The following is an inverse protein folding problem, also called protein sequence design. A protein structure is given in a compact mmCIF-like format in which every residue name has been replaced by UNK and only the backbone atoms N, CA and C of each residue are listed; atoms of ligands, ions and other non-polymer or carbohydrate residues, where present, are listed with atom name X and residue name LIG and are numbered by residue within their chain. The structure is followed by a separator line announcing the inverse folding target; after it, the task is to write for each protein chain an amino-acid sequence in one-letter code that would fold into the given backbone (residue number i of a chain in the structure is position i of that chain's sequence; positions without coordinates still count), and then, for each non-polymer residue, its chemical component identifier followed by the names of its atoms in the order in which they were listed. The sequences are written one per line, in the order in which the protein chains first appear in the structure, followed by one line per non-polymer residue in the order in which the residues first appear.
data_IF_623993922073
#
_entry.id   IF_623993922073
#
_cell.length_a   1.000
_cell.length_b   1.000
_cell.length_c   1.000
_cell.angle_alpha   90.00
_cell.angle_beta   90.00
_cell.angle_gamma   90.00
#
_symmetry.space_group_name_H-M   'P 1'
#
loop_
_entity.id
_entity.type
_entity.pdbx_description
1 polymer ?
#
# COMPACT_ATOMS: atom_id res chain seq x y z
N UNK A 1 7.88 -11.07 -3.80
CA UNK A 1 6.58 -11.17 -2.85
C UNK A 1 6.70 -10.43 -1.78
N UNK A 2 5.77 -9.59 -1.62
CA UNK A 2 5.67 -8.99 -0.32
C UNK A 2 5.14 -9.40 0.93
N UNK A 3 5.43 -9.07 1.78
CA UNK A 3 4.86 -9.68 3.34
C UNK A 3 3.31 -9.46 3.07
N UNK A 4 2.92 -9.22 2.89
CA UNK A 4 1.18 -8.74 2.46
C UNK A 4 0.59 -9.65 1.35
N UNK A 5 1.89 -10.24 0.11
CA UNK A 5 0.95 -11.44 -0.56
C UNK A 5 1.42 -12.97 -0.08
N UNK A 6 2.65 -12.77 0.51
CA UNK A 6 2.52 -13.97 1.83
C UNK A 6 1.32 -14.33 2.46
N UNK A 7 0.74 -13.35 3.27
CA UNK A 7 -0.61 -13.19 4.15
C UNK A 7 -1.71 -14.04 3.28
N UNK A 8 -1.46 -13.17 2.24
CA UNK A 8 -3.28 -13.01 0.90
C UNK A 8 -3.34 -14.68 0.70
N UNK A 9 -1.82 -15.11 -0.19
CA UNK A 9 -1.88 -16.41 -0.76
C UNK A 9 -1.95 -17.57 1.32
N UNK A 10 -1.60 -17.38 2.18
CA UNK A 10 -2.12 -17.77 2.97
C UNK A 10 -3.52 -18.13 3.33
N UNK A 11 -4.04 -16.51 3.61
CA UNK A 11 -5.70 -16.49 3.82
C UNK A 11 -6.64 -17.32 3.16
N UNK A 12 -5.77 -17.69 1.53
CA UNK A 12 -6.48 -18.22 0.49
C UNK A 12 -6.39 -19.56 0.54
N UNK A 13 -5.66 -20.30 1.13
CA UNK A 13 -5.20 -21.69 1.41
C UNK A 13 -5.70 -21.82 2.70
N UNK A 14 -5.77 -20.92 3.82
CA UNK A 14 -6.92 -21.29 4.88
C UNK A 14 -8.42 -22.00 4.47
N UNK A 15 -8.99 -20.68 3.71
CA UNK A 15 -10.41 -20.76 3.43
C UNK A 15 -10.25 -21.30 2.51
N UNK A 16 -9.73 -22.30 1.57
CA UNK A 16 -10.04 -23.22 0.57
C UNK A 16 -10.08 -24.37 1.59
N UNK A 17 -9.11 -24.90 2.15
CA UNK A 17 -9.10 -25.97 3.52
C UNK A 17 -10.33 -25.89 4.20
N UNK A 18 -10.70 -24.77 4.57
CA UNK A 18 -12.11 -25.16 5.44
C UNK A 18 -13.52 -25.18 4.32
N UNK A 19 -13.61 -24.88 3.23
CA UNK A 19 -14.52 -25.11 2.56
C UNK A 19 -14.61 -26.35 1.92
N UNK A 20 -13.12 -27.09 1.31
CA UNK A 20 -13.19 -28.62 1.22
C UNK A 20 -13.68 -29.67 2.12
N UNK A 21 -12.91 -28.95 3.85
CA UNK A 21 -13.46 -29.96 4.76
C UNK A 21 -15.61 -29.96 5.09
N UNK A 22 -15.81 -28.30 4.89
CA UNK A 22 -17.48 -28.49 4.94
C UNK A 22 -17.92 -29.16 3.51
N UNK A 23 -17.23 -29.43 2.32
CA UNK A 23 -17.59 -29.97 1.06
C UNK A 23 -17.12 -31.67 0.98
N UNK A 24 -16.41 -31.98 2.24
CA UNK A 24 -15.80 -33.22 2.06
C UNK A 24 -16.22 -34.43 1.24
N UNK A 25 -17.47 -34.93 1.21
CA UNK A 25 -18.24 -35.95 0.30
C UNK A 25 -18.19 -35.33 -1.66
N UNK A 26 -18.15 -34.16 -1.96
CA UNK A 26 -17.56 -33.43 -3.26
C UNK A 26 -16.43 -33.65 -3.26
N UNK A 27 -15.63 -33.24 -2.35
CA UNK A 27 -13.76 -33.27 -2.46
C UNK A 27 -13.54 -34.74 -2.79
N UNK A 28 -13.89 -35.43 -2.64
CA UNK A 28 -13.76 -37.18 -2.55
C UNK A 28 -14.00 -37.48 -3.67
N UNK A 29 -15.27 -37.47 -4.36
CA UNK A 29 -15.74 -37.93 -5.59
C UNK A 29 -15.27 -37.11 -6.43
N UNK A 30 -14.52 -35.75 -6.46
CA UNK A 30 -13.85 -34.93 -7.37
C UNK A 30 -12.36 -36.06 -7.32
N UNK A 31 -11.63 -35.87 -6.34
CA UNK A 31 -10.67 -36.83 -6.11
C UNK A 31 -10.38 -38.18 -7.27
N UNK A 32 -11.52 -38.75 -6.57
CA UNK A 32 -11.47 -40.27 -7.11
C UNK A 32 -11.58 -40.46 -8.62
N UNK A 33 -12.95 -39.22 -9.27
CA UNK A 33 -13.43 -39.58 -10.63
C UNK A 33 -12.02 -38.68 -11.27
N UNK A 34 -10.85 -38.39 -10.80
CA UNK A 34 -10.01 -37.99 -11.57
C UNK A 34 -8.87 -38.72 -12.16
N UNK A 35 -8.47 -38.53 -13.32
CA UNK A 35 -7.57 -39.47 -13.41
C UNK A 35 -5.48 -39.91 -12.83
N UNK A 36 -5.55 -38.50 -12.59
CA UNK A 36 -4.44 -38.14 -11.73
C UNK A 36 -3.98 -37.11 -10.86
N UNK A 37 -3.14 -36.86 -10.43
CA UNK A 37 -2.78 -35.82 -9.37
C UNK A 37 -2.75 -34.33 -9.96
N UNK A 38 -2.83 -33.99 -10.92
CA UNK A 38 -2.44 -32.81 -11.82
C UNK A 38 -4.16 -32.26 -11.98
N UNK A 39 -4.90 -33.37 -12.86
CA UNK A 39 -6.19 -33.22 -13.38
C UNK A 39 -6.94 -33.15 -11.74
N UNK A 40 -6.53 -34.12 -10.71
CA UNK A 40 -7.46 -33.86 -9.38
C UNK A 40 -7.46 -32.32 -8.77
N UNK A 41 -5.99 -31.59 -8.92
CA UNK A 41 -5.94 -30.60 -8.23
C UNK A 41 -6.28 -29.03 -9.43
N UNK A 42 -6.87 -29.62 -10.53
CA UNK A 42 -7.30 -29.19 -11.04
C UNK A 42 -8.74 -28.66 -11.25
N UNK A 43 -9.16 -29.70 -10.87
CA UNK A 43 -11.22 -30.15 -10.46
C UNK A 43 -11.32 -29.33 -9.21
N UNK A 44 -10.39 -29.68 -8.59
CA UNK A 44 -10.40 -28.93 -6.98
C UNK A 44 -10.50 -27.35 -7.04
N UNK A 45 -9.83 -27.07 -7.97
CA UNK A 45 -9.52 -25.51 -8.50
C UNK A 45 -10.76 -24.80 -8.63
N UNK A 46 -11.45 -25.62 -9.18
CA UNK A 46 -12.90 -25.74 -9.92
C UNK A 46 -13.82 -25.62 -8.60
N UNK A 47 -13.76 -26.52 -8.40
CA UNK A 47 -15.16 -27.05 -7.87
C UNK A 47 -15.13 -26.11 -6.84
N UNK A 48 -13.88 -25.30 -6.11
CA UNK A 48 -13.49 -24.08 -4.24
C UNK A 48 -13.85 -23.12 -4.93
N UNK A 49 -13.87 -22.58 -6.21
CA UNK A 49 -13.38 -21.44 -6.69
C UNK A 49 -12.19 -20.53 -5.99
N UNK A 50 -10.93 -21.71 -5.97
CA UNK A 50 -9.89 -20.93 -5.56
C UNK A 50 -8.96 -21.16 -6.78
N UNK A 51 -7.40 -20.72 -6.17
CA UNK A 51 -6.02 -20.71 -6.59
C UNK A 51 -5.73 -22.26 -6.65
N UNK A 52 -4.77 -22.63 -7.88
CA UNK A 52 -3.90 -23.58 -7.85
C UNK A 52 -3.37 -23.90 -6.59
N UNK A 53 -2.31 -23.03 -6.30
CA UNK A 53 -1.54 -23.11 -4.94
C UNK A 53 -2.76 -23.69 -3.74
N UNK A 54 -3.73 -22.76 -3.77
CA UNK A 54 -4.91 -23.53 -2.74
C UNK A 54 -5.12 -24.95 -2.74
N UNK A 55 -5.54 -25.09 -4.19
CA UNK A 55 -6.49 -26.33 -4.56
C UNK A 55 -5.02 -27.55 -4.49
N UNK A 56 -3.52 -27.63 -4.34
CA UNK A 56 -2.57 -27.86 -3.88
C UNK A 56 -2.65 -28.43 -2.50
N UNK A 57 -2.32 -27.32 -1.56
CA UNK A 57 -2.60 -27.73 0.03
C UNK A 57 -4.14 -28.66 0.07
N UNK A 58 -5.68 -28.31 -0.97
CA UNK A 58 -6.22 -29.30 -0.36
C UNK A 58 -6.06 -30.68 -0.65
N UNK A 59 -5.11 -30.94 -1.97
CA UNK A 59 -4.79 -32.51 -2.33
C UNK A 59 -3.82 -32.83 -1.64
N UNK A 60 -2.91 -32.28 -1.06
CA UNK A 60 -1.86 -32.58 0.45
C UNK A 60 -2.70 -32.53 1.36
N UNK A 61 -3.55 -32.26 2.24
CA UNK A 61 -4.20 -32.53 2.77
C UNK A 61 -4.06 -33.90 3.67
N UNK A 62 -3.90 -33.50 4.93
CA UNK A 62 -3.76 -34.98 5.80
C UNK A 62 -5.10 -35.54 6.16
N UNK A 63 -5.55 -36.72 6.38
CA UNK A 63 -6.68 -37.13 7.62
C UNK A 63 -6.56 -36.75 8.84
N UNK A 64 -4.98 -36.22 9.55
CA UNK A 64 -5.04 -35.68 10.97
C UNK A 64 -5.79 -34.23 10.95
N UNK A 65 -6.15 -33.64 9.63
CA UNK A 65 -6.42 -32.57 9.72
C UNK A 65 -8.20 -32.08 9.58
N UNK A 66 -8.79 -33.52 9.28
CA UNK A 66 -9.95 -33.26 9.38
C UNK A 66 -10.50 -33.40 10.87
N UNK A 67 -9.76 -33.51 12.01
CA UNK A 67 -9.99 -33.35 13.11
C UNK A 67 -10.75 -31.94 13.20
N UNK A 68 -12.09 -32.47 14.61
CA UNK A 68 -12.99 -31.18 15.06
C UNK A 68 -11.62 -30.26 15.58
N UNK A 69 -10.68 -30.09 16.41
CA UNK A 69 -9.55 -29.45 16.76
C UNK A 69 -9.21 -29.03 15.47
N UNK A 70 -8.07 -29.93 14.40
CA UNK A 70 -7.78 -29.21 13.53
C UNK A 70 -8.25 -28.21 12.67
N UNK A 71 -9.55 -28.26 12.47
CA UNK A 71 -10.79 -27.96 11.72
C UNK A 71 -10.87 -25.93 12.86
N UNK A 72 -10.73 -26.11 13.95
CA UNK A 72 -10.88 -24.91 15.10
C UNK A 72 -9.96 -24.25 14.53
N UNK A 73 -8.21 -24.85 14.68
CA UNK A 73 -7.42 -24.24 14.37
C UNK A 73 -7.19 -23.68 13.42
N UNK A 74 -7.54 -24.12 11.85
CA UNK A 74 -7.89 -23.51 10.59
C UNK A 74 -8.58 -22.36 10.71
N UNK A 75 -9.78 -22.37 11.36
CA UNK A 75 -10.87 -21.28 11.70
C UNK A 75 -10.16 -20.31 12.39
N UNK A 76 -9.96 -20.49 13.64
CA UNK A 76 -9.11 -19.25 14.33
C UNK A 76 -7.68 -18.87 13.37
N UNK A 77 -6.94 -19.19 12.73
CA UNK A 77 -6.00 -18.74 11.64
C UNK A 77 -6.90 -17.85 10.38
N UNK A 78 -7.92 -18.67 10.11
CA UNK A 78 -8.46 -18.07 9.08
C UNK A 78 -9.16 -16.47 9.93
N UNK A 79 -9.28 -16.73 10.67
CA UNK A 79 -10.11 -15.23 11.73
C UNK A 79 -8.79 -14.51 11.73
N UNK A 80 -7.61 -14.84 12.53
CA UNK A 80 -6.57 -13.70 12.95
C UNK A 80 -5.97 -13.18 11.32
N UNK A 81 -5.80 -14.16 10.05
CA UNK A 81 -5.52 -13.54 8.70
C UNK A 81 -6.71 -12.32 8.47
N UNK A 82 -7.71 -12.78 8.61
CA UNK A 82 -8.75 -11.85 8.22
C UNK A 82 -9.08 -10.56 9.32
N UNK A 83 -8.29 -10.83 10.30
CA UNK A 83 -8.55 -9.38 11.15
C UNK A 83 -6.78 -9.05 10.55
N UNK A 84 -5.89 -9.54 10.35
CA UNK A 84 -4.82 -8.92 10.15
C UNK A 84 -4.93 -7.85 9.13
N UNK A 85 -5.64 -9.07 8.02
CA UNK A 85 -5.51 -7.85 6.52
C UNK A 85 -7.05 -6.80 6.61
N UNK A 86 -7.58 -7.14 7.39
CA UNK A 86 -8.67 -6.20 7.90
C UNK A 86 -8.25 -4.96 8.25
N UNK A 87 -7.41 -5.44 9.36
CA UNK A 87 -6.40 -3.81 10.30
C UNK A 87 -5.90 -3.36 9.25
N UNK A 88 -5.11 -3.87 8.22
CA UNK A 88 -4.26 -3.58 7.15
C UNK A 88 -5.26 -2.88 6.14
N UNK A 89 -6.93 -2.77 5.72
CA UNK A 89 -7.49 -2.70 4.73
C UNK A 89 -8.18 -1.42 5.39
N UNK A 90 -8.97 -1.76 6.66
CA UNK A 90 -9.87 -1.24 7.49
C UNK A 90 -9.45 0.32 8.51
N UNK A 91 -7.87 0.49 8.58
CA UNK A 91 -7.46 1.58 8.79
C UNK A 91 -6.90 2.48 8.08
N UNK A 92 -6.89 2.11 7.16
CA UNK A 92 -5.96 2.45 5.45
C UNK A 92 -6.07 2.45 4.58
N UNK A 93 -7.59 2.39 4.13
CA UNK A 93 -8.20 1.92 2.39
C UNK A 93 -7.20 2.65 1.45
N UNK A 94 -6.53 3.83 2.03
CA UNK A 94 -5.55 4.68 0.68
C UNK A 94 -3.97 3.60 0.67
N UNK A 95 -3.75 2.88 1.46
CA UNK A 95 -2.33 2.37 1.59
C UNK A 95 -2.23 0.92 0.95
N UNK A 96 -3.37 0.81 -0.06
CA UNK A 96 -3.32 0.26 -1.56
C UNK A 96 -2.62 0.98 -2.66
N UNK A 97 -3.16 2.12 -2.05
CA UNK A 97 -2.69 3.20 -2.89
C UNK A 97 -3.20 3.23 -4.63
N UNK A 98 -3.94 2.57 -4.89
CA UNK A 98 -4.60 1.84 -6.26
C UNK A 98 -5.07 3.29 -6.52
N UNK A 99 -5.99 4.22 -5.84
CA UNK A 99 -7.22 5.74 -6.14
C UNK A 99 -5.71 6.74 -6.06
N UNK A 100 -4.71 6.56 -5.26
CA UNK A 100 -3.66 7.83 -5.11
C UNK A 100 -3.65 7.79 -6.04
N UNK A 101 -3.36 9.84 -6.82
CA UNK A 101 -2.70 9.86 -8.05
C UNK A 101 -1.51 10.90 -7.65
N UNK A 102 -0.53 11.53 -7.98
CA UNK A 102 0.08 12.57 -8.01
C UNK A 102 0.54 12.91 -9.03
N UNK A 103 -0.27 14.36 -8.96
CA UNK A 103 0.07 15.42 -9.99
C UNK A 103 0.94 16.20 -9.43
N UNK A 104 1.63 16.99 -10.63
CA UNK A 104 2.31 17.93 -10.85
C UNK A 104 1.82 19.57 -10.15
N UNK A 105 2.48 19.96 -9.26
CA UNK A 105 2.12 20.87 -8.62
C UNK A 105 1.76 22.08 -9.31
N UNK A 106 0.41 22.77 -9.24
CA UNK A 106 0.20 24.12 -9.58
C UNK A 106 0.19 25.28 -8.97
N UNK A 107 0.30 26.53 -9.05
CA UNK A 107 0.36 27.55 -8.40
C UNK A 107 -0.98 27.95 -8.32
N UNK A 108 -1.64 27.84 -9.55
CA UNK A 108 -2.95 28.77 -9.44
C UNK A 108 -4.06 27.72 -8.64
N UNK A 109 -3.62 26.37 -8.62
CA UNK A 109 -5.03 25.68 -8.46
C UNK A 109 -4.44 24.82 -7.19
N UNK A 110 -3.42 24.73 -6.72
CA UNK A 110 -2.80 24.24 -5.40
C UNK A 110 -2.37 25.16 -4.40
N UNK A 111 -2.57 26.44 -4.42
CA UNK A 111 -2.57 27.50 -3.56
C UNK A 111 -2.96 27.29 -2.05
N UNK A 112 -4.01 26.34 -2.18
CA UNK A 112 -5.03 26.05 -0.77
C UNK A 112 -4.33 24.96 -0.22
N UNK A 113 -3.84 23.76 -0.73
CA UNK A 113 -3.39 23.16 0.13
C UNK A 113 -1.52 23.29 0.43
N UNK A 114 -1.25 24.15 -0.61
CA UNK A 114 0.19 24.23 0.30
C UNK A 114 0.36 25.62 1.18
N UNK A 115 -0.48 26.12 1.23
CA UNK A 115 -1.51 27.08 2.67
C UNK A 115 -1.44 26.17 3.86
N UNK A 116 -2.23 25.44 3.80
CA UNK A 116 -2.78 24.33 4.98
C UNK A 116 -1.37 23.86 5.08
N UNK A 117 -0.11 23.43 4.33
CA UNK A 117 1.02 22.60 4.31
C UNK A 117 1.79 23.79 5.22
N UNK A 118 1.80 24.87 4.73
CA UNK A 118 2.64 25.78 5.11
C UNK A 118 2.13 26.07 7.11
N UNK A 119 0.70 26.43 7.10
CA UNK A 119 0.53 26.82 8.29
C UNK A 119 0.83 25.57 9.47
N UNK A 120 0.60 24.05 8.89
CA UNK A 120 0.70 22.92 10.17
C UNK A 120 1.98 22.70 10.53
N UNK A 121 3.25 23.30 9.12
CA UNK A 121 4.52 22.62 9.78
C UNK A 121 5.44 23.83 9.80
N UNK A 122 4.76 24.93 9.75
CA UNK A 122 5.49 26.46 10.35
C UNK A 122 6.93 26.45 9.94
N UNK A 123 7.37 25.94 8.63
CA UNK A 123 8.05 26.00 7.72
C UNK A 123 8.33 26.47 6.18
N UNK A 124 9.25 26.65 5.85
CA UNK A 124 9.44 27.21 4.53
C UNK A 124 9.46 25.66 3.54
N UNK A 125 9.11 25.43 2.10
CA UNK A 125 8.44 24.59 1.51
C UNK A 125 9.71 23.78 0.73
N UNK A 126 10.62 24.76 0.72
CA UNK A 126 11.83 23.78 0.56
C UNK A 126 12.94 22.69 1.12
N UNK A 127 12.44 22.87 2.30
CA UNK A 127 13.26 21.72 3.05
C UNK A 127 14.23 22.19 4.01
N UNK A 128 14.75 23.62 3.76
CA UNK A 128 15.66 24.21 5.08
C UNK A 128 15.20 24.33 6.19
N UNK A 129 13.81 24.12 6.56
CA UNK A 129 13.42 24.00 8.50
C UNK A 129 13.01 25.78 8.58
N UNK A 130 13.61 27.18 7.32
CA UNK A 130 13.62 28.24 8.24
C UNK A 130 12.28 28.48 8.48
N UNK A 131 11.78 29.36 9.14
CA UNK A 131 10.49 30.30 9.06
C UNK A 131 10.02 30.29 7.33
N UNK A 132 8.52 30.18 7.13
CA UNK A 132 8.48 30.44 5.73
C UNK A 132 8.06 31.69 5.61
N UNK A 133 8.25 32.30 4.33
CA UNK A 133 8.23 33.92 3.47
C UNK A 133 6.33 33.82 3.81
N UNK A 134 5.71 34.62 2.97
CA UNK A 134 4.64 35.45 2.30
C UNK A 134 4.07 34.21 1.53
N UNK A 135 2.88 33.60 1.46
CA UNK A 135 2.24 32.89 0.44
C UNK A 135 3.26 32.69 -1.30
N UNK A 136 2.93 33.78 -1.25
CA UNK A 136 3.36 34.08 -2.73
C UNK A 136 4.38 33.77 -2.76
N UNK A 137 5.48 34.71 -2.44
CA UNK A 137 6.87 34.73 -2.01
C UNK A 137 7.19 33.13 -2.36
N UNK A 138 6.69 32.11 -1.19
CA UNK A 138 7.28 30.68 -1.11
C UNK A 138 6.39 30.11 -2.50
N UNK A 139 5.55 30.34 -3.34
CA UNK A 139 5.23 29.40 -4.58
C UNK A 139 6.24 29.92 -5.38
N UNK A 140 6.81 31.96 -5.47
CA UNK A 140 7.50 32.09 -6.89
C UNK A 140 8.48 31.02 -6.50
N UNK A 141 9.17 30.99 -5.41
CA UNK A 141 10.69 30.74 -4.75
C UNK A 141 10.63 29.05 -5.31
N UNK A 142 9.40 28.26 -5.29
CA UNK A 142 9.01 26.68 -5.48
C UNK A 142 9.47 27.26 -6.89
N UNK A 143 7.96 27.65 -7.64
CA UNK A 143 8.17 27.40 -9.18
C UNK A 143 9.58 27.50 -9.80
N UNK A 144 10.64 28.93 -9.41
CA UNK A 144 11.48 28.81 -9.83
C UNK A 144 12.76 27.80 -9.72
N UNK A 145 12.60 27.04 -8.48
CA UNK A 145 13.08 25.72 -8.12
C UNK A 145 13.14 24.16 -9.39
N UNK A 146 11.34 24.59 -9.57
CA UNK A 146 11.22 23.20 -10.29
C UNK A 146 11.28 23.84 -11.84
N UNK A 147 11.18 25.16 -12.44
CA UNK A 147 11.85 25.68 -13.72
C UNK A 147 13.54 25.52 -13.81
N UNK A 148 14.57 25.14 -12.46
CA UNK A 148 15.53 25.16 -12.51
C UNK A 148 15.80 23.68 -12.58
N UNK A 149 15.22 22.61 -12.55
CA UNK A 149 14.94 21.40 -12.53
C UNK A 149 15.79 20.97 -11.25
N UNK A 150 15.45 21.45 -10.08
CA UNK A 150 16.47 21.66 -8.66
C UNK A 150 15.22 21.09 -7.44
N UNK A 151 14.30 21.35 -7.42
CA UNK A 151 12.95 20.60 -7.12
C UNK A 151 12.10 19.56 -8.00
N UNK A 152 10.86 18.59 -7.25
CA UNK A 152 9.58 18.21 -8.04
C UNK A 152 8.27 18.37 -7.11
N UNK A 153 7.59 18.76 -7.21
CA UNK A 153 6.61 19.08 -5.89
C UNK A 153 5.36 18.61 -6.76
N UNK A 154 4.73 17.70 -6.12
CA UNK A 154 3.46 16.90 -6.90
C UNK A 154 2.41 17.40 -5.71
N UNK A 155 1.13 17.25 -5.67
CA UNK A 155 0.01 16.91 -4.90
C UNK A 155 -0.73 15.62 -5.32
N UNK A 156 -0.89 15.02 -3.73
CA UNK A 156 -1.47 13.64 -3.54
C UNK A 156 -2.77 14.07 -3.75
N UNK A 157 -3.63 12.94 -4.89
CA UNK A 157 -5.00 13.20 -4.94
C UNK A 157 -5.61 11.82 -4.97
N UNK A 158 -6.69 11.73 -3.90
CA UNK A 158 -7.30 10.60 -3.84
C UNK A 158 -9.11 11.00 -4.28
N UNK A 159 -9.71 10.50 -5.16
CA UNK A 159 -11.02 10.42 -5.92
C UNK A 159 -10.85 11.58 -6.21
N UNK A 160 -10.09 12.32 -6.66
CA UNK A 160 -10.54 14.59 -6.86
C UNK A 160 -10.61 15.29 -5.52
N UNK A 161 -10.19 14.29 -4.49
CA UNK A 161 -9.88 15.83 -3.27
C UNK A 161 -8.53 15.23 -3.02
N UNK A 162 -7.94 16.57 -2.79
CA UNK A 162 -6.51 16.51 -2.68
C UNK A 162 -6.06 16.62 -0.87
N UNK A 163 -5.48 15.21 -0.93
CA UNK A 163 -4.63 15.03 0.77
C UNK A 163 -3.71 15.26 1.10
N UNK A 164 -2.38 15.24 0.47
CA UNK A 164 -1.48 15.78 0.84
C UNK A 164 -0.32 16.75 -0.45
N UNK A 165 0.65 16.20 0.09
CA UNK A 165 1.88 17.17 -0.87
C UNK A 165 3.16 16.09 -0.48
N UNK A 166 3.80 16.22 -2.10
CA UNK A 166 5.24 15.36 -1.81
C UNK A 166 6.50 16.45 -2.41
N UNK A 167 7.44 16.64 -1.76
CA UNK A 167 8.44 17.09 -2.51
C UNK A 167 9.69 16.30 -2.24
N UNK A 168 10.33 16.50 -3.20
CA UNK A 168 11.61 15.98 -3.91
C UNK A 168 12.37 17.39 -3.86
N UNK A 169 13.76 17.44 -3.41
CA UNK A 169 14.45 18.50 -3.38
C UNK A 169 15.83 18.26 -3.27
N UNK A 170 16.55 18.74 -4.75
CA UNK A 170 17.98 18.14 -5.48
C UNK A 170 18.92 18.45 -4.25
N UNK A 171 19.40 17.97 -3.53
CA UNK A 171 20.69 18.30 -2.75
C UNK A 171 22.10 17.94 -2.54
N UNK A 172 23.06 18.12 -3.37
CA UNK A 172 24.11 17.71 -2.90
C UNK A 172 24.19 16.33 -3.55
N UNK A 173 23.51 16.55 -4.63
CA UNK A 173 23.25 15.06 -5.64
C UNK A 173 22.45 13.60 -4.99
N UNK A 174 21.59 14.17 -4.45
CA UNK A 174 20.49 13.12 -3.49
C UNK A 174 19.16 13.97 -3.81
N UNK A 175 18.27 13.62 -4.12
CA UNK A 175 16.64 13.55 -3.84
C UNK A 175 16.08 13.34 -2.48
N UNK A 176 15.87 14.60 -1.77
CA UNK A 176 15.42 14.88 -0.36
C UNK A 176 13.95 14.61 -0.42
N UNK A 177 13.32 13.50 -0.51
CA UNK A 177 11.60 13.60 -0.67
C UNK A 177 11.33 13.50 0.96
N UNK A 178 10.21 14.38 0.87
CA UNK A 178 9.05 15.04 1.75
C UNK A 178 7.88 14.47 1.91
N UNK A 179 7.33 14.23 2.40
CA UNK A 179 6.07 13.65 2.29
C UNK A 179 5.24 14.35 3.87
N UNK A 180 4.17 15.06 3.26
CA UNK A 180 3.04 15.89 3.99
C UNK A 180 1.63 15.29 3.48
N UNK A 181 0.44 14.93 4.83
CA UNK A 181 -0.68 14.04 4.25
C UNK A 181 -1.11 15.82 5.60
N UNK A 182 -2.20 16.05 4.57
CA UNK A 182 -3.16 16.79 5.43
C UNK A 182 -3.63 16.41 6.71
N UNK A 183 -3.83 17.45 7.55
CA UNK A 183 -4.24 17.00 9.13
C UNK A 183 -5.39 15.71 9.32
N UNK A 184 -6.77 16.24 8.08
CA UNK A 184 -7.68 15.57 8.39
C UNK A 184 -7.78 14.26 7.66
N UNK A 185 -6.35 13.68 6.87
CA UNK A 185 -6.15 12.43 6.27
C UNK A 185 -5.35 11.93 6.65
N UNK A 186 -4.95 12.05 7.92
CA UNK A 186 -3.87 11.77 8.81
C UNK A 186 -4.09 9.87 9.70
N UNK A 187 -3.48 9.19 9.33
CA UNK A 187 -3.31 7.83 10.06
C UNK A 187 -4.26 6.89 9.21
N UNK A 188 -4.97 7.74 7.58
CA UNK A 188 -5.65 6.71 6.53
C UNK A 188 -4.49 6.05 5.39
N UNK A 189 -3.18 6.33 5.91
CA UNK A 189 -2.20 5.12 4.67
C UNK A 189 -1.60 6.44 3.61
N UNK A 190 -2.45 7.18 3.49
CA UNK A 190 -1.82 8.09 2.27
C UNK A 190 -0.28 8.55 2.22
N UNK A 191 0.39 8.09 3.45
CA UNK A 191 1.95 9.01 3.35
C UNK A 191 2.62 7.75 3.00
N UNK A 192 2.07 6.36 3.33
CA UNK A 192 2.69 4.73 2.64
C UNK A 192 2.47 5.33 0.69
N UNK A 193 0.96 4.98 0.67
CA UNK A 193 0.75 5.14 -0.86
C UNK A 193 1.45 6.05 -1.63
N UNK A 194 1.58 7.48 -0.91
CA UNK A 194 2.27 8.97 -1.75
C UNK A 194 4.06 8.50 -1.38
N UNK A 195 4.53 7.59 -0.57
CA UNK A 195 5.64 7.18 -0.86
C UNK A 195 6.00 6.27 -2.15
N UNK A 196 5.56 5.31 -1.98
CA UNK A 196 5.09 4.24 -3.21
C UNK A 196 5.56 5.37 -4.61
N UNK A 197 4.77 5.78 -4.79
CA UNK A 197 3.86 6.81 -5.95
C UNK A 197 5.32 7.45 -6.13
N UNK A 198 5.77 8.64 -5.27
CA UNK A 198 6.76 9.28 -4.99
C UNK A 198 8.24 8.62 -5.75
N UNK A 199 8.85 7.23 -5.63
CA UNK A 199 9.83 6.57 -6.46
C UNK A 199 9.38 7.08 -7.62
N UNK A 200 8.48 6.40 -8.76
CA UNK A 200 8.09 6.37 -10.01
C UNK A 200 8.21 8.56 -10.55
N UNK A 201 7.59 9.35 -9.77
CA UNK A 201 7.34 10.23 -10.23
C UNK A 201 8.92 11.08 -10.06
N UNK A 202 9.62 10.97 -8.73
CA UNK A 202 10.52 11.38 -8.60
C UNK A 202 11.77 10.64 -9.80
N UNK A 203 11.83 9.21 -9.99
CA UNK A 203 12.39 9.11 -11.11
C UNK A 203 12.80 8.94 -12.59
N UNK A 204 11.56 9.63 -12.62
CA UNK A 204 10.95 10.68 -14.33
C UNK A 204 11.82 11.75 -13.85
N UNK A 205 11.39 12.42 -12.86
CA UNK A 205 12.20 14.24 -12.77
C UNK A 205 13.55 14.24 -12.56
N UNK A 206 14.49 12.80 -12.13
CA UNK A 206 15.77 12.92 -11.50
C UNK A 206 16.11 11.91 -11.71
N UNK A 207 16.69 11.02 -13.63
CA UNK A 207 16.95 10.02 -13.78
C UNK A 207 18.17 9.56 -12.79
N UNK A 208 18.34 8.34 -12.10
CA UNK A 208 19.43 7.90 -12.08
C UNK A 208 20.28 8.72 -11.03
N UNK A 209 19.15 9.33 -9.77
CA UNK A 209 19.66 10.45 -8.78
C UNK A 209 19.27 9.30 -7.80
N UNK A 210 19.98 8.98 -6.63
CA UNK A 210 19.95 8.54 -4.89
C UNK A 210 18.35 9.10 -4.63
N UNK A 211 17.57 8.95 -4.14
CA UNK A 211 16.01 8.87 -3.35
C UNK A 211 16.09 9.15 -2.36
N UNK A 212 16.27 10.49 -0.82
CA UNK A 212 16.80 9.94 0.42
C UNK A 212 15.32 10.58 1.17
N UNK A 213 14.65 9.97 2.41
CA UNK A 213 13.80 9.91 2.92
C UNK A 213 14.28 10.43 4.46
N UNK A 214 13.99 11.00 4.91
CA UNK A 214 14.38 11.34 6.10
C UNK A 214 13.58 11.80 7.06
N UNK A 215 13.44 10.94 8.13
CA UNK A 215 11.79 10.98 9.21
C UNK A 215 12.68 11.48 10.34
N UNK A 216 12.30 12.05 10.93
CA UNK A 216 12.37 12.95 12.27
C UNK A 216 12.36 11.59 13.17
N UNK A 217 13.24 11.16 14.05
CA UNK A 217 13.19 10.29 15.32
C UNK A 217 12.19 10.16 15.92
N UNK A 218 11.67 9.01 15.94
CA UNK A 218 10.26 8.82 16.86
C UNK A 218 10.22 9.17 18.32
N UNK A 219 9.38 10.41 18.69
CA UNK A 219 9.32 10.87 20.02
C UNK A 219 9.22 9.65 20.62
N UNK A 220 9.68 9.11 21.84
CA UNK A 220 9.45 8.15 22.76
C UNK A 220 7.60 9.05 23.37
N UNK A 221 7.00 8.43 23.70
CA UNK A 221 5.88 8.82 24.67
C UNK A 221 5.90 8.97 25.77
#
# INVERSE_FOLDING_TARGET
MTDQDRKAARREIADALLKALERRHEIADVVVESENNVAAVEAIARLLDTSHLAAEAVMSMSFAQLTIDSRRKILAELEDLNKQLSFTLGERPASSGETLELRPFSAEEDRDIFGARTEDMGAAGDGSGAAPGSLDDEIRAALARLDDEEAAWFVAVDSGEKVGMVFGELVRGEVNVRIWIHPEHRKKGYGTAALRKSRTEMAWCFPAVPLVVRTPPAKPA
#
